data_IF_541249656764
#
_entry.id   IF_541249656764
#
_cell.length_a   1.000
_cell.length_b   1.000
_cell.length_c   1.000
_cell.angle_alpha   90.00
_cell.angle_beta   90.00
_cell.angle_gamma   90.00
#
_symmetry.space_group_name_H-M   'P 1'
#
loop_
_entity.id
_entity.type
_entity.pdbx_description
1 polymer ?
#
# COMPACT_ATOMS: atom_id res chain seq x y z
N UNK A 1 0.47 -33.78 -24.29
CA UNK A 1 1.47 -32.18 -24.06
C UNK A 1 2.29 -32.30 -22.80
N UNK A 2 3.48 -32.10 -24.35
CA UNK A 2 4.98 -32.18 -23.15
C UNK A 2 5.99 -31.53 -24.08
N UNK A 3 5.95 -30.05 -24.22
CA UNK A 3 7.51 -29.58 -24.38
C UNK A 3 7.03 -27.84 -23.77
N UNK A 4 7.04 -27.68 -22.44
CA UNK A 4 7.49 -26.39 -22.02
C UNK A 4 8.60 -26.27 -20.70
N UNK A 5 8.95 -27.80 -20.70
CA UNK A 5 9.34 -27.83 -19.15
C UNK A 5 11.13 -27.88 -19.46
N UNK A 6 11.61 -28.52 -20.88
CA UNK A 6 13.16 -28.21 -21.07
C UNK A 6 13.37 -27.06 -21.53
N UNK A 7 12.86 -26.17 -22.06
CA UNK A 7 13.78 -24.62 -22.57
C UNK A 7 13.73 -23.60 -21.39
N UNK A 8 12.84 -23.95 -20.15
CA UNK A 8 12.90 -22.79 -19.20
C UNK A 8 14.47 -23.28 -17.99
N UNK A 9 14.45 -24.28 -17.85
CA UNK A 9 15.48 -25.15 -17.39
C UNK A 9 16.91 -24.41 -18.36
N UNK A 10 17.18 -25.09 -19.28
CA UNK A 10 18.05 -24.59 -20.55
C UNK A 10 18.65 -23.04 -20.39
N UNK A 11 17.72 -22.01 -20.23
CA UNK A 11 17.81 -20.95 -20.33
C UNK A 11 18.42 -20.58 -19.11
N UNK A 12 18.34 -21.16 -18.37
CA UNK A 12 18.21 -20.33 -16.32
C UNK A 12 20.07 -21.08 -16.44
N UNK A 13 19.95 -22.34 -17.08
CA UNK A 13 21.63 -22.82 -16.86
C UNK A 13 22.69 -22.30 -18.18
N UNK A 14 22.15 -21.98 -19.08
CA UNK A 14 22.62 -21.00 -20.23
C UNK A 14 23.22 -19.28 -19.46
N UNK A 15 22.37 -19.07 -18.65
CA UNK A 15 21.96 -17.65 -17.85
C UNK A 15 23.70 -18.04 -16.97
N UNK A 16 23.44 -19.03 -16.14
CA UNK A 16 24.57 -19.17 -15.11
C UNK A 16 26.18 -19.38 -15.89
N UNK A 17 25.80 -20.50 -17.00
CA UNK A 17 26.93 -19.99 -17.53
C UNK A 17 27.92 -18.85 -17.86
N UNK A 18 27.12 -18.13 -18.32
CA UNK A 18 27.73 -17.03 -18.95
C UNK A 18 28.05 -15.70 -17.70
N UNK A 19 27.31 -16.07 -16.65
CA UNK A 19 27.92 -15.67 -15.36
C UNK A 19 28.81 -16.25 -15.13
N UNK A 20 29.07 -17.14 -14.54
CA UNK A 20 30.27 -17.60 -14.30
C UNK A 20 31.60 -18.18 -15.70
N UNK A 21 31.18 -17.68 -16.60
CA UNK A 21 32.37 -17.89 -17.79
C UNK A 21 33.83 -18.16 -17.47
N UNK A 22 34.55 -18.95 -18.37
CA UNK A 22 35.60 -19.44 -18.22
C UNK A 22 36.39 -17.63 -18.25
N UNK A 23 36.51 -16.69 -18.62
CA UNK A 23 36.41 -15.31 -18.47
C UNK A 23 35.75 -14.65 -18.12
N UNK A 24 36.06 -14.40 -17.24
CA UNK A 24 35.41 -13.95 -16.03
C UNK A 24 35.08 -12.29 -16.55
N UNK A 25 34.27 -11.67 -16.91
CA UNK A 25 33.44 -10.77 -17.44
C UNK A 25 33.91 -9.54 -16.33
N UNK A 26 35.10 -8.95 -16.00
CA UNK A 26 35.52 -8.12 -14.57
C UNK A 26 34.84 -6.74 -14.85
N UNK A 27 34.07 -6.66 -15.71
CA UNK A 27 33.27 -5.37 -15.97
C UNK A 27 31.69 -5.05 -16.22
N UNK A 28 31.26 -6.00 -15.84
CA UNK A 28 29.38 -5.96 -15.71
C UNK A 28 28.88 -6.08 -14.81
N UNK A 29 28.04 -5.17 -14.53
CA UNK A 29 26.56 -5.52 -13.05
C UNK A 29 26.09 -6.35 -13.90
N UNK A 30 24.84 -6.69 -13.18
CA UNK A 30 23.92 -7.49 -13.74
C UNK A 30 22.97 -7.11 -12.37
N UNK A 31 21.60 -6.72 -12.57
CA UNK A 31 20.98 -5.98 -11.68
C UNK A 31 19.38 -6.79 -12.20
N UNK A 32 18.49 -7.73 -11.21
CA UNK A 32 17.71 -8.24 -11.44
C UNK A 32 16.62 -7.50 -10.62
N UNK A 33 15.38 -7.52 -10.96
CA UNK A 33 14.27 -7.10 -10.04
C UNK A 33 13.11 -8.03 -10.28
N UNK A 34 12.44 -8.60 -8.91
CA UNK A 34 11.10 -9.28 -8.85
C UNK A 34 10.82 -8.96 -7.97
N UNK A 35 9.37 -8.90 -8.52
CA UNK A 35 8.29 -9.18 -7.24
C UNK A 35 7.59 -10.66 -6.48
N UNK A 36 8.64 -11.62 -7.00
CA UNK A 36 9.11 -13.10 -6.34
C UNK A 36 9.65 -13.52 -6.42
N UNK A 37 10.50 -13.24 -5.21
CA UNK A 37 12.11 -13.89 -4.95
C UNK A 37 11.81 -15.38 -4.73
N UNK A 38 10.40 -15.55 -4.16
CA UNK A 38 10.87 -16.99 -4.10
C UNK A 38 10.65 -17.83 -5.00
N UNK A 39 9.76 -17.62 -6.32
CA UNK A 39 10.35 -18.04 -7.59
C UNK A 39 12.16 -18.23 -8.63
N UNK A 40 12.60 -17.48 -7.36
CA UNK A 40 14.06 -17.63 -8.21
C UNK A 40 14.79 -18.80 -7.83
N UNK A 41 15.35 -19.32 -9.04
CA UNK A 41 16.75 -20.46 -8.22
C UNK A 41 17.32 -20.09 -7.85
N UNK A 42 17.75 -21.01 -6.69
CA UNK A 42 18.71 -20.54 -5.41
C UNK A 42 19.72 -20.64 -6.31
N UNK A 43 20.70 -21.48 -7.04
CA UNK A 43 21.43 -21.78 -7.70
C UNK A 43 22.40 -20.18 -8.23
N UNK A 44 21.05 -19.06 -8.88
CA UNK A 44 21.43 -18.06 -9.65
C UNK A 44 21.76 -16.48 -8.05
N UNK A 45 21.28 -17.23 -6.93
CA UNK A 45 21.53 -16.56 -5.42
C UNK A 45 23.10 -16.62 -4.20
N UNK A 46 23.55 -17.77 -5.56
CA UNK A 46 24.67 -18.22 -4.47
C UNK A 46 26.04 -16.78 -4.65
N UNK A 47 27.16 -17.06 -3.50
CA UNK A 47 27.88 -16.03 -3.70
C UNK A 47 28.87 -15.99 -5.06
N UNK A 48 28.81 -14.89 -6.02
CA UNK A 48 29.79 -14.74 -7.01
C UNK A 48 28.48 -15.02 -8.33
N UNK A 49 27.27 -15.29 -8.36
CA UNK A 49 26.40 -14.33 -9.36
C UNK A 49 25.25 -13.16 -8.54
N UNK A 50 24.41 -13.36 -8.09
CA UNK A 50 23.26 -12.73 -7.78
C UNK A 50 23.56 -12.60 -6.37
N UNK A 51 24.52 -12.10 -5.59
CA UNK A 51 25.12 -11.87 -4.42
C UNK A 51 23.78 -10.95 -3.51
N UNK A 52 24.20 -10.02 -3.65
CA UNK A 52 23.27 -9.00 -3.19
C UNK A 52 22.00 -9.41 -3.30
N UNK A 53 21.11 -9.25 -2.45
CA UNK A 53 19.84 -9.49 -2.41
C UNK A 53 19.37 -8.04 -1.40
N UNK A 54 18.60 -7.19 -1.94
CA UNK A 54 18.16 -5.66 -1.51
C UNK A 54 16.44 -6.00 -1.46
N UNK A 55 15.92 -5.89 -0.37
CA UNK A 55 14.80 -5.54 -0.59
C UNK A 55 13.83 -4.13 -0.43
N UNK A 56 13.29 -4.09 -1.40
CA UNK A 56 12.77 -2.87 -1.53
C UNK A 56 11.19 -2.88 -1.05
N UNK A 57 11.38 -2.23 0.19
CA UNK A 57 9.74 -2.05 1.02
C UNK A 57 9.41 -0.55 0.42
N UNK A 58 7.81 -0.48 0.83
CA UNK A 58 6.97 0.64 0.71
C UNK A 58 8.26 1.65 1.61
N UNK A 59 7.68 3.14 1.53
CA UNK A 59 8.68 4.41 1.69
C UNK A 59 7.90 4.72 3.12
N UNK A 60 8.90 4.79 3.73
CA UNK A 60 8.23 5.72 5.30
C UNK A 60 7.92 6.71 5.07
N UNK A 61 7.17 7.33 6.25
CA UNK A 61 7.03 8.89 5.88
C UNK A 61 7.76 9.86 5.52
N UNK A 62 9.17 9.86 6.19
CA UNK A 62 10.20 10.54 5.72
C UNK A 62 10.60 10.22 3.82
N UNK A 63 10.31 9.32 4.02
CA UNK A 63 10.67 8.46 1.97
C UNK A 63 9.49 9.04 1.20
N UNK A 64 8.01 9.18 2.10
CA UNK A 64 6.82 9.98 0.94
C UNK A 64 7.21 11.26 0.65
N UNK A 65 7.46 12.31 1.62
CA UNK A 65 7.39 13.52 2.12
C UNK A 65 8.91 13.74 0.80
N UNK A 66 10.01 12.66 0.88
CA UNK A 66 11.16 12.60 -0.45
C UNK A 66 10.43 12.74 -1.58
N UNK A 67 9.52 12.12 -1.84
CA UNK A 67 9.33 11.32 -3.33
C UNK A 67 8.39 12.66 -3.57
N UNK A 68 7.28 13.05 -2.50
CA UNK A 68 6.53 14.15 -3.09
C UNK A 68 6.95 15.12 -3.54
N UNK A 69 8.35 15.38 -2.74
CA UNK A 69 9.07 16.49 -3.24
C UNK A 69 9.31 16.45 -4.07
N UNK A 70 10.21 15.46 -4.70
CA UNK A 70 10.78 15.37 -6.23
C UNK A 70 9.58 15.65 -7.15
N UNK A 71 8.48 15.00 -7.06
CA UNK A 71 7.29 15.12 -7.79
C UNK A 71 6.79 16.29 -7.77
N UNK A 72 7.13 16.91 -7.01
CA UNK A 72 6.23 18.12 -6.74
C UNK A 72 7.45 19.60 -7.51
N UNK A 73 9.07 19.19 -7.29
CA UNK A 73 9.52 20.30 -7.47
C UNK A 73 9.71 21.12 -8.91
N UNK A 74 9.05 20.40 -9.88
CA UNK A 74 8.93 20.92 -11.58
C UNK A 74 7.91 21.57 -11.13
N UNK A 75 6.68 20.98 -10.41
CA UNK A 75 5.60 22.29 -10.38
C UNK A 75 5.57 23.49 -9.80
N UNK A 76 6.44 23.36 -8.54
CA UNK A 76 6.90 24.42 -7.50
C UNK A 76 8.08 25.50 -8.52
N UNK A 77 8.94 25.22 -9.14
CA UNK A 77 9.41 25.63 -10.53
C UNK A 77 8.83 26.58 -11.13
N UNK A 78 7.66 26.06 -11.69
CA UNK A 78 6.46 26.65 -13.00
C UNK A 78 5.67 27.26 -12.30
N UNK A 79 5.64 27.34 -10.51
CA UNK A 79 4.48 28.28 -10.02
C UNK A 79 3.28 27.74 -10.43
N UNK A 80 3.20 26.38 -10.61
CA UNK A 80 2.01 25.40 -10.89
C UNK A 80 1.75 25.18 -9.39
N UNK A 81 2.13 25.07 -8.15
CA UNK A 81 1.42 24.53 -7.24
C UNK A 81 1.05 25.77 -6.20
N UNK A 82 -0.13 25.28 -5.61
CA UNK A 82 -0.41 26.52 -4.99
C UNK A 82 0.06 26.82 -3.53
N UNK A 83 0.28 27.66 -1.96
CA UNK A 83 0.92 27.90 -1.45
C UNK A 83 0.37 27.28 -0.17
N UNK A 84 -1.24 26.92 -0.90
CA UNK A 84 -1.94 26.17 0.51
C UNK A 84 -1.91 24.58 0.75
N UNK A 85 -0.57 24.27 -0.20
CA UNK A 85 -0.11 22.19 -0.13
C UNK A 85 0.97 22.44 0.70
N UNK A 86 0.40 21.73 1.80
CA UNK A 86 1.66 21.31 2.60
C UNK A 86 1.81 19.81 2.33
N UNK A 87 3.01 19.66 2.10
CA UNK A 87 3.55 18.57 1.34
C UNK A 87 3.98 17.27 2.56
N UNK A 88 3.95 17.93 4.14
CA UNK A 88 4.11 17.34 5.59
C UNK A 88 2.58 16.84 5.31
N UNK A 89 1.37 17.11 5.23
CA UNK A 89 0.63 16.70 5.72
C UNK A 89 -0.10 15.63 4.70
N UNK A 90 0.48 15.90 3.01
CA UNK A 90 -0.12 14.85 1.98
C UNK A 90 0.95 13.50 2.87
N UNK A 91 2.13 13.11 3.02
CA UNK A 91 2.97 12.76 3.36
C UNK A 91 2.19 11.92 4.66
N UNK A 92 1.76 12.50 5.63
CA UNK A 92 1.40 11.91 7.04
C UNK A 92 -0.28 10.64 6.57
N UNK A 93 -0.58 11.74 5.44
CA UNK A 93 -1.82 10.69 5.23
C UNK A 93 -1.83 10.29 4.20
N UNK A 94 -1.00 9.88 2.90
CA UNK A 94 -0.70 8.78 2.23
C UNK A 94 0.25 7.46 2.98
N UNK A 95 -0.73 7.13 3.75
CA UNK A 95 -0.17 6.06 4.55
C UNK A 95 -0.33 4.71 3.65
N UNK A 96 1.08 3.89 3.15
CA UNK A 96 1.49 2.59 2.85
C UNK A 96 1.46 2.51 1.12
N UNK A 97 1.41 4.15 0.78
CA UNK A 97 1.66 4.65 -0.46
C UNK A 97 2.54 3.86 -1.05
N UNK A 98 2.93 3.41 -2.61
CA UNK A 98 4.46 3.33 -3.33
C UNK A 98 4.17 4.18 -3.73
N UNK A 99 5.80 4.25 -4.39
CA UNK A 99 6.31 5.71 -5.11
C UNK A 99 5.94 5.93 -6.38
N UNK A 100 4.91 4.90 -6.79
CA UNK A 100 4.23 5.17 -8.02
C UNK A 100 2.89 5.06 -7.89
N UNK A 101 2.05 4.87 -6.75
CA UNK A 101 0.78 5.35 -6.35
C UNK A 101 0.97 7.19 -5.41
N UNK A 102 2.34 7.59 -5.29
CA UNK A 102 2.38 8.84 -5.18
C UNK A 102 2.77 9.81 -6.20
N UNK A 103 3.39 9.29 -7.76
CA UNK A 103 3.03 10.03 -8.71
C UNK A 103 2.00 9.78 -8.91
N UNK A 104 1.40 8.94 -8.74
CA UNK A 104 -0.17 8.61 -9.19
C UNK A 104 -0.87 10.15 -8.87
N UNK A 105 -0.77 9.90 -7.45
CA UNK A 105 -1.65 11.68 -6.80
C UNK A 105 -1.32 13.04 -7.15
N UNK A 106 -0.18 12.87 -7.77
CA UNK A 106 0.40 14.08 -8.10
C UNK A 106 -0.73 14.49 -9.65
N UNK A 107 -0.31 13.16 -10.46
CA UNK A 107 -1.12 13.32 -11.64
C UNK A 107 -2.30 13.41 -11.45
N UNK A 108 -2.71 13.06 -10.75
CA UNK A 108 -4.30 12.79 -10.68
C UNK A 108 -4.73 14.46 -10.06
N UNK A 109 -4.04 15.13 -9.14
CA UNK A 109 -4.33 15.89 -9.02
C UNK A 109 -3.95 17.40 -9.50
N UNK A 110 -3.17 17.11 -10.75
CA UNK A 110 -2.64 18.23 -11.60
C UNK A 110 -4.05 17.77 -12.65
N UNK A 111 -4.48 16.41 -12.84
CA UNK A 111 -6.06 16.51 -14.12
C UNK A 111 -6.87 17.11 -13.55
N UNK A 112 -7.37 16.74 -11.82
CA UNK A 112 -8.47 17.39 -11.43
C UNK A 112 -7.87 19.34 -11.57
N UNK A 113 -7.39 19.66 -11.29
CA UNK A 113 -7.57 21.01 -11.42
C UNK A 113 -7.18 21.64 -12.88
N UNK A 114 -6.66 20.51 -13.71
CA UNK A 114 -7.25 21.16 -15.20
C UNK A 114 -8.64 21.01 -15.11
N UNK A 115 -9.49 19.99 -15.14
CA UNK A 115 -10.41 19.61 -15.24
C UNK A 115 -11.50 20.93 -14.91
N UNK A 116 -11.02 21.56 -13.75
CA UNK A 116 -11.78 22.44 -13.19
C UNK A 116 -11.87 24.07 -13.91
N UNK A 117 -10.69 24.14 -14.92
CA UNK A 117 -10.93 24.90 -15.43
C UNK A 117 -11.30 25.28 -16.66
N UNK A 118 -11.17 23.61 -17.40
CA UNK A 118 -12.09 23.32 -18.25
C UNK A 118 -13.68 22.78 -17.92
N UNK A 119 -14.50 24.26 -18.48
CA UNK A 119 -15.49 24.13 -18.29
C UNK A 119 -16.23 23.13 -19.14
N UNK A 120 -16.61 22.43 -18.34
CA UNK A 120 -17.98 21.70 -18.69
C UNK A 120 -19.47 22.57 -19.57
N UNK A 121 -19.17 23.28 -20.06
CA UNK A 121 -20.49 24.11 -21.22
C UNK A 121 -19.82 23.81 -22.30
N UNK A 122 -20.83 23.21 -23.09
CA UNK A 122 -21.69 22.99 -24.33
C UNK A 122 -20.75 22.95 -25.76
N UNK A 123 -19.87 24.34 -25.55
CA UNK A 123 -18.42 24.13 -26.50
C UNK A 123 -17.33 24.62 -25.29
N UNK A 124 -16.24 24.05 -25.68
CA UNK A 124 -14.72 23.67 -25.56
C UNK A 124 -14.22 25.16 -25.65
N UNK A 125 -14.69 26.47 -24.92
CA UNK A 125 -14.01 27.54 -25.46
C UNK A 125 -12.80 27.40 -23.92
N UNK A 126 -11.22 27.38 -24.62
CA UNK A 126 -10.41 26.68 -23.33
C UNK A 126 -10.37 28.74 -23.18
N UNK A 127 -10.63 29.23 -22.17
CA UNK A 127 -10.28 30.56 -21.45
C UNK A 127 -8.68 30.20 -21.15
N UNK A 128 -7.75 31.32 -22.11
CA UNK A 128 -6.84 30.97 -21.78
C UNK A 128 -5.96 31.82 -21.00
N UNK A 129 -6.76 32.94 -20.43
CA UNK A 129 -6.63 33.80 -19.09
C UNK A 129 -6.14 33.02 -18.44
N UNK A 130 -7.53 32.28 -17.99
CA UNK A 130 -7.59 31.23 -16.66
C UNK A 130 -6.55 30.32 -16.95
N UNK A 131 -6.02 29.51 -17.70
CA UNK A 131 -5.23 28.42 -17.76
C UNK A 131 -3.75 28.97 -17.40
N UNK A 132 -3.34 30.22 -17.43
CA UNK A 132 -1.91 30.94 -17.48
C UNK A 132 -2.06 30.66 -15.73
N UNK A 133 -3.34 31.34 -15.23
CA UNK A 133 -3.30 31.05 -13.33
C UNK A 133 -3.81 29.86 -12.57
N UNK A 134 -3.60 28.53 -13.54
CA UNK A 134 -3.65 27.33 -13.11
C UNK A 134 -2.86 26.82 -12.33
N UNK A 135 -3.45 26.75 -11.07
CA UNK A 135 -2.78 26.05 -10.00
C UNK A 135 -3.02 25.11 -9.28
N UNK A 136 -2.41 24.08 -9.07
CA UNK A 136 -3.12 23.05 -8.20
C UNK A 136 -3.13 22.93 -6.99
N UNK A 137 -4.35 22.91 -6.03
CA UNK A 137 -4.27 23.61 -4.89
C UNK A 137 -4.46 22.19 -3.62
N UNK A 138 -4.63 22.49 -2.24
CA UNK A 138 -4.89 21.40 -0.88
C UNK A 138 -6.37 20.72 -1.26
N UNK A 139 -7.31 21.38 -2.32
CA UNK A 139 -8.56 20.42 -2.52
C UNK A 139 -8.40 19.35 -3.57
N UNK A 140 -7.62 19.90 -4.26
CA UNK A 140 -7.15 18.52 -5.73
C UNK A 140 -7.01 17.24 -5.34
N UNK A 141 -5.39 17.79 -4.18
CA UNK A 141 -5.22 16.16 -3.33
C UNK A 141 -5.84 15.63 -2.98
N UNK A 142 -6.85 15.94 -1.87
CA UNK A 142 -7.83 15.35 -1.10
C UNK A 142 -8.98 14.66 -1.84
N UNK A 143 -9.37 16.11 -2.80
CA UNK A 143 -10.26 14.89 -3.88
C UNK A 143 -9.58 13.47 -4.52
N UNK A 144 -8.45 13.64 -5.10
CA UNK A 144 -7.82 12.90 -5.42
C UNK A 144 -7.83 11.45 -4.90
N UNK A 145 -7.26 11.84 -3.46
CA UNK A 145 -7.14 10.70 -2.92
C UNK A 145 -8.40 9.90 -2.19
N UNK A 146 -9.35 11.15 -2.68
CA UNK A 146 -10.68 10.19 -1.90
C UNK A 146 -11.41 9.64 -3.28
N UNK A 147 -11.22 9.69 -4.34
CA UNK A 147 -11.86 9.28 -5.30
C UNK A 147 -11.12 8.55 -6.48
N UNK A 148 -9.47 8.59 -6.64
CA UNK A 148 -8.54 8.29 -7.87
C UNK A 148 -7.76 7.37 -7.73
N UNK A 149 -7.46 7.61 -6.72
CA UNK A 149 -6.07 6.72 -6.39
C UNK A 149 -6.13 6.11 -4.73
N UNK A 150 -6.78 4.76 -4.27
CA UNK A 150 -6.54 4.39 -3.55
C UNK A 150 -4.72 3.74 -3.26
N UNK A 151 -4.56 3.34 -2.04
CA UNK A 151 -3.37 2.44 -2.05
C UNK A 151 -3.81 0.91 -2.59
N UNK A 152 -2.88 0.21 -3.12
CA UNK A 152 -3.30 -1.03 -3.87
C UNK A 152 -2.63 -1.58 -2.53
N UNK A 153 -1.77 -1.41 -1.63
CA UNK A 153 -1.50 -1.95 0.13
C UNK A 153 -2.23 -1.56 1.03
N UNK A 154 -2.72 -1.97 2.03
CA UNK A 154 -3.26 -1.41 3.50
C UNK A 154 -4.76 -1.60 3.49
N UNK A 155 -5.36 -0.75 4.52
CA UNK A 155 -6.77 -0.72 4.73
C UNK A 155 -7.35 -0.15 3.38
N UNK A 156 -7.68 -0.97 3.27
CA UNK A 156 -9.11 -1.11 2.19
C UNK A 156 -10.08 -0.07 2.55
N UNK A 157 -10.76 1.18 2.96
CA UNK A 157 -11.51 1.94 4.23
C UNK A 157 -12.96 1.51 3.94
N UNK A 158 -13.14 1.18 2.56
CA UNK A 158 -14.25 1.24 1.91
C UNK A 158 -14.59 -0.74 2.48
N UNK A 159 -13.95 -1.16 2.73
CA UNK A 159 -14.32 -3.09 2.89
C UNK A 159 -14.46 -2.71 4.95
N UNK A 160 -13.79 -1.81 5.35
CA UNK A 160 -14.08 -1.33 6.76
C UNK A 160 -15.92 -0.91 7.12
N UNK A 161 -15.94 0.43 6.10
CA UNK A 161 -17.47 0.41 6.08
C UNK A 161 -18.20 -0.35 6.18
N UNK A 162 -18.25 -1.51 4.92
CA UNK A 162 -19.20 -2.78 5.18
C UNK A 162 -19.38 -3.32 6.47
N UNK A 163 -18.45 -3.26 7.33
CA UNK A 163 -18.42 -4.03 8.52
C UNK A 163 -19.11 -3.37 9.41
N UNK A 164 -19.17 -1.83 9.83
CA UNK A 164 -19.91 -0.72 10.34
C UNK A 164 -20.42 0.14 9.54
N UNK A 165 -21.64 -0.78 8.88
CA UNK A 165 -22.63 -0.13 8.45
C UNK A 165 -23.64 0.92 8.92
N UNK A 166 -23.51 1.47 10.59
CA UNK A 166 -23.98 2.14 11.45
C UNK A 166 -23.78 2.60 13.06
N UNK A 167 -21.95 2.98 12.40
CA UNK A 167 -20.99 3.44 13.46
C UNK A 167 -20.91 3.08 14.48
N UNK A 168 -20.33 2.73 15.77
CA UNK A 168 -20.54 2.22 17.30
C UNK A 168 -20.98 2.94 18.28
N UNK A 169 -22.39 2.77 18.59
CA UNK A 169 -23.31 3.82 19.24
C UNK A 169 -22.45 2.81 20.91
N UNK A 170 -22.46 3.80 21.68
CA UNK A 170 -21.77 3.55 23.07
C UNK A 170 -23.25 3.36 24.37
N UNK A 171 -23.76 2.43 23.69
CA UNK A 171 -25.46 2.01 24.85
C UNK A 171 -24.83 1.85 25.79
N UNK A 172 -23.66 1.56 26.12
CA UNK A 172 -23.64 1.39 28.05
C UNK A 172 -21.82 1.10 28.22
N UNK A 173 -21.43 1.01 29.67
CA UNK A 173 -20.26 1.01 29.82
C UNK A 173 -19.83 -0.45 29.58
N UNK A 174 -20.20 -0.89 28.88
CA UNK A 174 -19.10 -2.75 28.89
C UNK A 174 -18.92 -2.54 27.24
N UNK A 175 -19.57 -1.36 26.50
CA UNK A 175 -19.19 -0.96 25.52
C UNK A 175 -17.59 -0.13 25.22
N UNK A 176 -17.82 1.07 26.20
CA UNK A 176 -16.59 1.43 26.44
C UNK A 176 -15.71 0.68 27.18
N UNK A 177 -15.63 -0.22 27.82
CA UNK A 177 -14.86 -1.25 28.42
C UNK A 177 -14.52 -1.51 27.48
N UNK A 178 -15.02 -2.24 26.78
CA UNK A 178 -13.86 -3.42 25.14
C UNK A 178 -13.78 -2.50 24.71
N UNK A 179 -14.01 -0.80 24.18
CA UNK A 179 -12.80 0.26 23.66
C UNK A 179 -11.38 0.36 24.56
N UNK A 180 -11.77 0.61 25.66
CA UNK A 180 -10.59 1.25 26.84
C UNK A 180 -9.45 -0.30 26.37
N UNK A 181 -9.98 -1.37 26.89
CA UNK A 181 -9.23 -3.17 26.68
C UNK A 181 -8.17 -2.66 25.52
N UNK A 182 -9.18 -2.65 24.46
CA UNK A 182 -8.76 -2.66 23.01
C UNK A 182 -7.42 -1.35 22.77
N UNK A 183 -7.66 -0.07 22.87
CA UNK A 183 -6.71 1.00 22.86
C UNK A 183 -5.44 0.18 23.79
N UNK A 184 -5.48 0.24 25.18
CA UNK A 184 -4.49 -0.77 26.02
C UNK A 184 -3.51 -1.87 25.28
N UNK A 185 -4.69 -2.67 25.09
CA UNK A 185 -3.57 -3.91 24.25
C UNK A 185 -3.04 -3.16 22.65
N UNK A 186 -3.46 -2.17 21.99
CA UNK A 186 -3.27 -1.46 20.71
C UNK A 186 -1.51 -0.76 21.35
N UNK A 187 -1.21 -0.34 22.71
CA UNK A 187 -0.59 0.80 23.25
C UNK A 187 0.52 -0.83 23.77
N UNK A 188 0.28 -1.77 24.49
CA UNK A 188 0.49 -2.67 24.44
C UNK A 188 1.61 -3.41 23.37
N UNK A 189 1.22 -4.11 22.20
CA UNK A 189 1.67 -4.25 21.20
C UNK A 189 2.82 -3.54 20.30
N UNK A 190 1.79 -1.78 20.68
CA UNK A 190 2.77 -0.62 20.12
C UNK A 190 4.20 -0.67 21.01
N UNK A 191 4.56 -0.93 22.45
CA UNK A 191 5.41 0.18 23.18
C UNK A 191 6.35 -1.32 23.30
N UNK A 192 5.76 -2.30 23.52
CA UNK A 192 6.39 -3.44 24.17
C UNK A 192 7.23 -4.50 23.54
N UNK A 193 8.85 -4.74 23.31
CA UNK A 193 9.94 -5.62 22.75
C UNK A 193 9.46 -6.74 22.81
N UNK A 194 9.43 -7.00 24.37
CA UNK A 194 8.87 -8.56 24.61
C UNK A 194 7.65 -9.45 24.44
N UNK A 195 6.90 -8.18 24.33
CA UNK A 195 5.44 -9.03 23.37
C UNK A 195 5.22 -8.47 22.05
N UNK A 196 5.90 -8.47 21.38
CA UNK A 196 5.49 -7.90 19.73
C UNK A 196 4.57 -8.83 19.15
N UNK A 197 3.84 -10.05 19.38
CA UNK A 197 2.65 -10.46 19.31
C UNK A 197 1.90 -11.01 20.31
N UNK A 198 0.97 -9.75 20.33
CA UNK A 198 -0.39 -9.93 20.57
C UNK A 198 -1.80 -10.75 20.26
N UNK A 199 -2.69 -11.24 21.35
CA UNK A 199 -3.38 -12.10 20.16
C UNK A 199 -5.11 -12.01 21.03
N UNK A 200 -6.30 -11.29 21.00
CA UNK A 200 -7.22 -11.21 21.23
C UNK A 200 -7.76 -12.15 20.71
N UNK A 201 -9.03 -12.58 21.84
CA UNK A 201 -10.35 -12.66 21.36
C UNK A 201 -11.49 -12.08 21.69
N UNK A 202 -12.63 -12.01 20.74
CA UNK A 202 -13.63 -11.22 21.29
C UNK A 202 -14.61 -12.37 21.44
N UNK A 203 -15.67 -12.53 22.50
CA UNK A 203 -16.48 -13.26 22.69
C UNK A 203 -17.70 -12.87 23.26
N UNK A 204 -19.04 -13.50 22.83
CA UNK A 204 -20.18 -12.77 22.93
C UNK A 204 -21.55 -13.78 22.22
N UNK A 205 -22.45 -13.59 22.98
CA UNK A 205 -23.96 -14.45 21.93
C UNK A 205 -23.78 -13.77 20.52
N UNK A 206 -24.64 -14.65 19.53
CA UNK A 206 -24.63 -14.18 18.45
C UNK A 206 -25.25 -12.37 17.85
N UNK A 207 -24.88 -11.98 17.07
CA UNK A 207 -25.47 -10.67 16.54
C UNK A 207 -25.11 -9.48 17.67
N UNK A 208 -24.27 -9.76 18.64
CA UNK A 208 -23.61 -8.48 19.88
C UNK A 208 -22.49 -7.89 18.57
N UNK A 209 -22.64 -7.78 17.50
CA UNK A 209 -21.82 -6.74 16.95
C UNK A 209 -20.28 -6.78 16.94
N UNK A 210 -19.36 -7.92 17.50
CA UNK A 210 -18.26 -8.42 17.96
C UNK A 210 -17.35 -7.89 16.35
N UNK A 211 -17.86 -8.21 15.50
CA UNK A 211 -16.90 -7.90 14.05
C UNK A 211 -16.95 -6.48 13.84
N UNK A 212 -17.94 -5.72 14.09
CA UNK A 212 -17.61 -4.05 14.20
C UNK A 212 -17.03 -3.60 15.24
N UNK A 213 -17.13 -4.44 16.04
CA UNK A 213 -16.11 -3.53 17.52
C UNK A 213 -14.56 -4.11 17.00
N UNK A 214 -14.26 -5.18 16.48
CA UNK A 214 -12.66 -5.41 16.31
C UNK A 214 -12.53 -4.66 14.88
N UNK A 215 -13.23 -4.39 14.11
CA UNK A 215 -13.11 -3.40 13.12
C UNK A 215 -12.74 -2.00 14.01
N UNK A 216 -13.62 -1.47 14.76
CA UNK A 216 -13.30 -0.53 15.49
C UNK A 216 -12.01 -0.11 16.25
N UNK A 217 -11.45 -1.18 16.94
CA UNK A 217 -10.42 -1.34 17.38
C UNK A 217 -9.36 -1.15 16.60
N UNK A 218 -9.46 -1.91 15.33
CA UNK A 218 -8.54 -1.99 14.45
C UNK A 218 -8.33 -0.61 13.33
N UNK A 219 -9.35 0.21 13.45
CA UNK A 219 -9.57 1.50 13.25
C UNK A 219 -8.53 2.43 13.54
N UNK A 220 -9.15 2.57 14.79
CA UNK A 220 -8.93 3.63 16.34
C UNK A 220 -7.29 3.11 16.56
N UNK A 221 -6.51 2.17 16.28
CA UNK A 221 -5.42 1.78 16.40
C UNK A 221 -4.56 2.07 15.67
N UNK A 222 -4.75 3.14 14.60
CA UNK A 222 -3.64 3.62 13.39
C UNK A 222 -2.38 3.14 13.12
N UNK A 223 -2.57 1.55 13.05
CA UNK A 223 -1.79 0.78 11.99
C UNK A 223 -1.57 1.13 11.20
N UNK A 224 -0.50 1.37 10.61
CA UNK A 224 0.22 1.17 8.77
C UNK A 224 -0.68 0.34 8.08
N UNK A 225 -0.59 -1.13 8.82
CA UNK A 225 -1.28 -2.20 7.70
C UNK A 225 -2.24 -2.72 8.87
N UNK A 226 -3.40 -2.47 8.38
CA UNK A 226 -4.91 -3.15 8.89
C UNK A 226 -5.11 -4.30 7.92
N UNK A 227 -5.60 -5.52 8.31
CA UNK A 227 -6.58 -6.69 7.18
C UNK A 227 -7.50 -7.43 7.78
N UNK A 228 -8.64 -7.20 7.26
CA UNK A 228 -9.85 -7.84 7.97
C UNK A 228 -10.18 -9.56 7.24
N UNK A 229 -9.38 -10.34 7.87
CA UNK A 229 -9.42 -12.03 7.23
C UNK A 229 -11.71 -12.27 7.25
N UNK A 230 -12.28 -12.25 6.56
CA UNK A 230 -13.74 -12.68 6.65
C UNK A 230 -13.89 -13.85 6.17
N UNK A 231 -14.70 -14.92 6.16
CA UNK A 231 -14.82 -15.73 5.57
C UNK A 231 -15.53 -15.69 4.26
N UNK A 232 -16.45 -14.24 3.99
CA UNK A 232 -16.91 -13.76 2.87
C UNK A 232 -16.01 -13.96 1.65
N UNK A 233 -15.34 -13.55 2.18
CA UNK A 233 -14.21 -13.49 0.83
C UNK A 233 -13.41 -14.91 0.35
N UNK A 234 -13.81 -15.83 1.16
CA UNK A 234 -13.19 -17.19 1.01
C UNK A 234 -14.56 -17.90 0.64
N UNK A 235 -15.68 -17.63 0.44
CA UNK A 235 -16.87 -18.90 -0.34
C UNK A 235 -16.55 -19.24 -1.34
N UNK A 236 -16.71 -20.63 -1.56
CA UNK A 236 -16.30 -21.96 -2.36
C UNK A 236 -15.15 -22.06 -2.66
N UNK A 237 -14.16 -21.86 -1.88
CA UNK A 237 -12.42 -22.18 -1.63
C UNK A 237 -12.37 -23.23 -1.24
N UNK A 238 -11.80 -24.20 -1.48
CA UNK A 238 -11.25 -25.32 -1.32
C UNK A 238 -10.02 -24.85 0.16
N UNK A 239 -10.23 -26.55 0.79
CA UNK A 239 -9.53 -26.47 2.29
C UNK A 239 -7.82 -25.86 1.49
N UNK A 240 -7.16 -26.12 1.38
CA UNK A 240 -5.78 -25.59 0.30
C UNK A 240 -6.24 -24.22 0.01
N UNK A 241 -6.69 -23.85 -0.73
CA UNK A 241 -7.15 -22.53 -1.42
C UNK A 241 -7.36 -21.77 -0.27
N UNK A 242 -8.04 -22.03 1.08
CA UNK A 242 -8.35 -21.31 2.25
C UNK A 242 -7.03 -20.80 2.82
N UNK A 243 -6.29 -22.05 3.11
CA UNK A 243 -5.17 -21.86 3.85
C UNK A 243 -4.00 -21.19 3.03
N UNK A 244 -3.96 -21.28 1.84
CA UNK A 244 -2.88 -20.41 1.00
C UNK A 244 -3.26 -19.26 1.39
N UNK A 245 -5.04 -18.54 0.92
CA UNK A 245 -5.19 -17.31 1.10
C UNK A 245 -4.65 -16.32 2.74
N UNK A 246 -4.97 -17.29 3.74
CA UNK A 246 -4.37 -17.17 5.14
C UNK A 246 -3.32 -17.03 5.28
N UNK A 247 -2.54 -18.13 4.65
CA UNK A 247 -1.01 -17.67 4.33
C UNK A 247 -0.83 -16.32 3.49
N UNK A 248 -0.96 -15.89 2.95
CA UNK A 248 -0.78 -14.72 2.26
C UNK A 248 -0.80 -13.62 2.84
N UNK A 249 -2.15 -13.30 3.92
CA UNK A 249 -2.15 -12.36 4.72
C UNK A 249 -1.62 -12.13 5.75
N UNK A 250 -1.08 -13.36 6.01
CA UNK A 250 -0.22 -13.09 7.67
C UNK A 250 1.47 -13.48 6.83
N UNK A 251 2.02 -13.53 5.80
CA UNK A 251 3.22 -13.27 5.28
C UNK A 251 3.35 -11.56 4.72
N UNK A 252 2.11 -11.05 4.50
CA UNK A 252 2.10 -9.67 4.28
C UNK A 252 2.26 -8.89 5.64
N UNK A 253 2.67 -9.61 7.10
CA UNK A 253 2.67 -8.80 8.29
C UNK A 253 3.83 -8.76 8.76
N UNK A 254 4.45 -10.13 8.10
CA UNK A 254 6.12 -10.34 8.73
C UNK A 254 7.31 -9.85 7.60
N UNK A 255 6.55 -8.90 6.33
CA UNK A 255 7.17 -7.98 5.42
C UNK A 255 7.83 -6.85 5.64
N UNK A 256 6.84 -6.14 6.95
CA UNK A 256 6.91 -4.67 7.06
C UNK A 256 7.73 -5.00 8.72
#
# INVERSE_FOLDING_TARGET
MAGSTGVHDTVVNQLLSKIDGVEQLNNILVIGMTNRPDLIDEALLRPGRLEVKMEIGLPDEKGRLQILHIHTARMRGHQLLSADVDIKELAVETKNFSGAELEGLVRAAQSTAMNRHIKASTKVEVDMEKAESLQVTRGDFLASLENDIKPAFGTNQEDYASYIMNGIIKWGDPVTRVLEDGELLVQQAKNSDRTPLVSVLLEGPPHSGKTALAAKIAEESNFPFIKICSPDKMIGFSETAKCQAMKKVSRFLLSF
#
